data_IF_066424892103
#
_entry.id   IF_066424892103
#
_cell.length_a   1.000
_cell.length_b   1.000
_cell.length_c   1.000
_cell.angle_alpha   90.00
_cell.angle_beta   90.00
_cell.angle_gamma   90.00
#
_symmetry.space_group_name_H-M   'P 1'
#
loop_
_entity.id
_entity.type
_entity.pdbx_description
1 polymer ?
#
# COMPACT_ATOMS: atom_id res chain seq x y z
N UNK A 1 43.22 -35.11 -45.68
CA UNK A 1 41.80 -35.70 -46.36
C UNK A 1 41.05 -36.29 -45.12
N UNK A 2 40.54 -36.65 -43.95
CA UNK A 2 39.44 -36.06 -43.86
C UNK A 2 38.33 -37.45 -44.17
N UNK A 3 37.88 -37.81 -43.50
CA UNK A 3 36.75 -37.87 -42.00
C UNK A 3 36.80 -39.31 -41.09
N UNK A 4 36.49 -39.03 -39.99
CA UNK A 4 36.24 -39.77 -39.42
C UNK A 4 35.44 -39.34 -37.90
N UNK A 5 34.42 -38.85 -38.18
CA UNK A 5 33.31 -38.65 -37.23
C UNK A 5 33.82 -38.79 -35.88
N UNK A 6 33.37 -37.48 -34.95
CA UNK A 6 33.30 -37.82 -34.03
C UNK A 6 32.19 -36.54 -33.79
N UNK A 7 30.89 -36.08 -34.16
CA UNK A 7 29.84 -35.28 -33.53
C UNK A 7 29.42 -35.59 -32.15
N UNK A 8 30.30 -34.50 -31.45
CA UNK A 8 29.71 -34.08 -30.04
C UNK A 8 27.90 -34.31 -30.04
N UNK A 9 27.05 -35.16 -30.44
CA UNK A 9 25.72 -35.12 -29.58
C UNK A 9 26.14 -34.38 -28.43
N UNK A 10 25.84 -33.02 -28.44
CA UNK A 10 25.61 -32.19 -26.73
C UNK A 10 24.51 -31.92 -26.99
N UNK A 11 23.68 -32.55 -25.72
CA UNK A 11 22.14 -32.81 -25.78
C UNK A 11 22.16 -31.24 -26.02
N UNK A 12 20.93 -31.00 -26.37
CA UNK A 12 20.44 -29.45 -26.67
C UNK A 12 19.60 -29.58 -25.60
N UNK A 13 20.39 -28.77 -24.54
CA UNK A 13 19.44 -28.19 -23.28
C UNK A 13 18.27 -27.33 -23.90
N UNK A 14 17.14 -27.91 -23.36
CA UNK A 14 15.92 -27.40 -23.64
C UNK A 14 16.11 -25.84 -23.21
N UNK A 15 16.20 -25.01 -24.38
CA UNK A 15 15.45 -23.93 -24.49
C UNK A 15 13.88 -24.00 -23.88
N UNK A 16 13.89 -24.50 -22.61
CA UNK A 16 12.91 -23.73 -21.85
C UNK A 16 12.70 -22.30 -22.54
N UNK A 17 11.74 -22.23 -23.11
CA UNK A 17 10.60 -21.26 -23.68
C UNK A 17 10.20 -20.85 -21.99
N UNK A 18 10.84 -20.34 -21.17
CA UNK A 18 10.64 -20.00 -19.88
C UNK A 18 10.00 -18.36 -20.46
N UNK A 19 8.92 -18.17 -20.40
CA UNK A 19 8.16 -17.44 -20.75
C UNK A 19 9.17 -15.93 -21.13
N UNK A 20 9.31 -15.49 -21.35
CA UNK A 20 10.30 -13.87 -22.09
C UNK A 20 8.72 -12.63 -21.71
N UNK A 21 7.84 -12.75 -20.85
CA UNK A 21 7.08 -12.42 -20.74
C UNK A 21 7.56 -11.29 -19.11
N UNK A 22 9.50 -10.92 -19.19
CA UNK A 22 9.30 -9.92 -18.04
C UNK A 22 8.18 -9.11 -18.22
N UNK A 23 7.29 -9.04 -17.92
CA UNK A 23 6.31 -7.88 -17.11
C UNK A 23 6.78 -7.63 -16.13
N UNK A 24 6.62 -6.19 -16.30
CA UNK A 24 8.24 -5.25 -15.28
C UNK A 24 7.71 -5.46 -13.75
N UNK A 25 8.11 -6.55 -13.31
CA UNK A 25 7.74 -7.06 -11.78
C UNK A 25 8.17 -5.58 -10.86
N UNK A 26 7.49 -4.45 -10.98
CA UNK A 26 7.58 -3.29 -10.05
C UNK A 26 7.16 -3.25 -8.57
N UNK A 27 6.59 -4.38 -8.63
CA UNK A 27 5.90 -4.92 -6.98
C UNK A 27 7.63 -5.07 -6.55
N UNK A 28 8.17 -5.62 -7.08
CA UNK A 28 10.05 -6.30 -6.36
C UNK A 28 10.58 -5.19 -6.97
N UNK A 29 10.59 -4.36 -7.67
CA UNK A 29 11.83 -3.69 -8.41
C UNK A 29 11.81 -2.20 -8.37
N UNK A 30 12.76 -1.68 -8.64
CA UNK A 30 12.92 -0.15 -8.52
C UNK A 30 12.10 0.61 -9.80
N UNK A 31 11.05 1.57 -9.89
CA UNK A 31 10.48 2.20 -10.66
C UNK A 31 11.01 2.94 -11.20
N UNK A 32 11.94 2.92 -12.99
CA UNK A 32 12.04 3.43 -14.18
C UNK A 32 11.80 4.75 -13.91
N UNK A 33 12.43 6.14 -14.11
CA UNK A 33 12.26 6.87 -14.54
C UNK A 33 11.31 8.13 -15.76
N UNK A 34 11.29 6.28 -16.34
CA UNK A 34 10.70 6.75 -18.01
C UNK A 34 9.10 6.81 -17.98
N UNK A 35 8.78 6.63 -16.78
CA UNK A 35 7.29 6.40 -16.77
C UNK A 35 6.23 7.05 -15.49
N UNK A 36 7.14 8.14 -15.17
CA UNK A 36 6.57 9.06 -14.60
C UNK A 36 5.84 9.94 -15.33
N UNK A 37 4.31 9.45 -15.62
CA UNK A 37 3.26 10.34 -16.36
C UNK A 37 2.49 11.20 -15.67
N UNK A 38 2.20 11.27 -14.64
CA UNK A 38 1.45 11.72 -13.03
C UNK A 38 2.27 13.22 -12.52
N UNK A 39 1.44 13.87 -12.86
CA UNK A 39 2.10 15.44 -12.10
C UNK A 39 2.26 15.03 -10.35
N UNK A 40 3.15 15.45 -9.67
CA UNK A 40 3.16 15.94 -8.24
C UNK A 40 1.63 16.03 -7.92
N UNK A 41 0.42 16.95 -8.11
CA UNK A 41 -0.19 17.72 -7.56
C UNK A 41 -1.17 16.24 -7.76
N UNK A 42 -1.34 16.06 -9.11
CA UNK A 42 -2.68 14.48 -8.53
C UNK A 42 -1.49 13.37 -8.21
N UNK A 43 -0.75 12.70 -8.02
CA UNK A 43 -0.17 11.48 -7.12
C UNK A 43 -0.54 12.54 -5.42
N UNK A 44 -0.36 13.64 -4.76
CA UNK A 44 -1.00 13.91 -3.60
C UNK A 44 -2.47 13.84 -3.14
N UNK A 45 -2.77 14.19 -4.49
CA UNK A 45 -4.38 14.13 -4.43
C UNK A 45 -5.12 13.01 -4.26
N UNK A 46 -4.37 11.90 -5.35
CA UNK A 46 -4.72 10.41 -5.15
C UNK A 46 -4.57 9.15 -3.82
N UNK A 47 -3.39 10.56 -3.16
CA UNK A 47 -2.90 9.78 -1.89
C UNK A 47 -3.86 10.19 -0.88
N UNK A 48 -3.77 11.28 -0.82
CA UNK A 48 -4.63 12.05 -0.33
C UNK A 48 -6.27 11.68 0.33
N UNK A 49 -7.25 10.74 -1.22
CA UNK A 49 -8.25 11.13 -1.33
C UNK A 49 -7.80 9.08 -1.06
N UNK A 50 -6.76 8.32 -1.05
CA UNK A 50 -7.07 7.14 -0.57
C UNK A 50 -6.89 7.13 0.90
N UNK A 51 -6.11 8.20 1.66
CA UNK A 51 -6.47 8.81 3.39
C UNK A 51 -7.57 9.24 3.87
N UNK A 52 -8.33 9.24 2.72
CA UNK A 52 -9.74 9.94 3.52
C UNK A 52 -10.75 8.95 3.90
N UNK A 53 -10.89 8.42 4.93
CA UNK A 53 -11.92 6.99 5.14
C UNK A 53 -13.06 8.17 6.16
N UNK A 54 -14.19 7.99 5.79
CA UNK A 54 -15.68 7.74 7.00
C UNK A 54 -15.06 7.49 8.29
N UNK A 55 -14.33 6.06 8.85
CA UNK A 55 -13.82 5.63 9.91
C UNK A 55 -13.25 6.62 10.60
N UNK A 56 -12.17 7.48 10.17
CA UNK A 56 -11.21 8.64 10.92
C UNK A 56 -12.21 9.95 11.04
N UNK A 57 -13.02 10.27 10.39
CA UNK A 57 -13.80 11.22 10.52
C UNK A 57 -15.15 11.13 12.10
N UNK A 58 -15.32 9.50 11.97
CA UNK A 58 -16.06 9.19 13.36
C UNK A 58 -15.54 8.94 14.29
N UNK A 59 -14.63 8.58 14.54
CA UNK A 59 -12.73 8.76 15.57
C UNK A 59 -13.49 9.80 16.02
N UNK A 60 -12.72 10.63 15.08
CA UNK A 60 -12.58 12.61 15.42
C UNK A 60 -13.37 12.95 16.01
N UNK A 61 -14.99 12.37 15.55
CA UNK A 61 -15.66 13.00 16.23
C UNK A 61 -16.38 12.83 17.75
N UNK A 62 -16.04 11.57 17.60
CA UNK A 62 -16.49 10.97 19.09
C UNK A 62 -15.00 11.18 20.25
N UNK A 63 -13.84 12.20 19.71
CA UNK A 63 -12.92 12.41 20.57
C UNK A 63 -13.60 14.13 20.90
N UNK A 64 -13.80 14.35 19.88
CA UNK A 64 -14.48 15.79 20.73
C UNK A 64 -15.68 15.68 21.00
N UNK A 65 -16.45 14.67 21.61
CA UNK A 65 -18.11 14.96 22.01
C UNK A 65 -17.11 14.38 23.66
N UNK A 66 -16.29 13.74 23.53
CA UNK A 66 -15.87 13.12 25.11
C UNK A 66 -15.05 14.13 25.87
N UNK A 67 -14.31 14.48 25.17
CA UNK A 67 -13.31 15.39 25.61
C UNK A 67 -13.26 17.11 25.39
N UNK A 68 -14.21 17.58 24.51
CA UNK A 68 -14.61 18.60 24.21
C UNK A 68 -14.09 19.38 23.13
N UNK A 69 -14.76 20.29 22.13
CA UNK A 69 -13.83 20.65 21.06
C UNK A 69 -12.35 21.61 21.17
N UNK A 70 -12.19 21.84 22.41
CA UNK A 70 -10.87 22.67 22.16
C UNK A 70 -9.72 21.46 22.43
N UNK A 71 -9.81 20.48 23.80
CA UNK A 71 -8.72 19.43 23.55
C UNK A 71 -8.73 18.63 21.99
N UNK A 72 -10.21 18.45 22.03
CA UNK A 72 -10.03 17.56 20.62
C UNK A 72 -8.66 17.84 19.44
N UNK A 73 -8.79 19.34 19.02
CA UNK A 73 -8.34 20.00 18.22
C UNK A 73 -6.71 20.22 18.42
N UNK A 74 -6.10 20.11 19.98
CA UNK A 74 -5.05 20.18 20.02
C UNK A 74 -4.41 18.76 19.70
N UNK A 75 -5.35 17.56 20.52
CA UNK A 75 -4.60 15.98 20.54
C UNK A 75 -4.37 15.83 19.03
N UNK A 76 -5.76 16.46 18.28
CA UNK A 76 -5.48 16.28 16.41
C UNK A 76 -4.48 16.43 16.03
N UNK A 77 -3.79 18.34 16.21
CA UNK A 77 -3.05 18.39 16.12
C UNK A 77 -1.64 18.22 16.58
N UNK A 78 -1.34 17.39 17.65
CA UNK A 78 0.16 16.99 17.73
C UNK A 78 -0.21 16.00 17.54
N UNK A 79 -1.03 14.23 17.07
CA UNK A 79 -1.19 13.30 16.23
C UNK A 79 -0.69 14.01 14.71
N UNK A 80 -0.77 14.79 13.95
CA UNK A 80 -1.20 15.50 12.75
C UNK A 80 0.54 15.49 12.48
N UNK A 81 1.05 16.40 13.70
CA UNK A 81 2.40 16.32 14.00
C UNK A 81 3.24 15.34 13.89
N UNK A 82 2.86 14.72 14.91
CA UNK A 82 4.01 13.25 14.92
C UNK A 82 3.54 12.77 13.94
N UNK A 83 2.50 12.52 12.80
CA UNK A 83 2.49 12.12 11.52
C UNK A 83 3.40 12.17 10.65
N UNK A 84 3.38 13.76 10.67
CA UNK A 84 3.97 14.28 9.45
C UNK A 84 5.93 14.34 9.95
N UNK A 85 6.31 14.66 11.02
CA UNK A 85 7.37 14.11 11.58
C UNK A 85 7.77 13.24 11.15
N UNK A 86 7.33 11.95 11.04
CA UNK A 86 7.58 10.62 10.98
C UNK A 86 7.75 10.27 9.73
N UNK A 87 6.25 10.54 8.81
CA UNK A 87 6.22 10.32 7.48
C UNK A 87 6.91 11.06 6.32
N UNK A 88 7.65 12.09 6.34
CA UNK A 88 7.95 13.20 6.11
C UNK A 88 9.80 12.17 5.51
N UNK A 89 10.09 12.05 6.89
CA UNK A 89 11.96 11.52 6.00
C UNK A 89 11.31 10.03 5.25
N UNK A 90 10.64 9.78 5.90
CA UNK A 90 9.73 7.90 5.15
C UNK A 90 9.49 8.51 3.47
N UNK A 91 8.77 9.38 3.71
CA UNK A 91 8.47 9.91 2.24
C UNK A 91 9.86 10.33 1.34
N UNK A 92 10.28 11.36 1.65
CA UNK A 92 11.80 11.49 0.81
C UNK A 92 12.74 10.10 0.68
N UNK A 93 12.76 9.20 1.60
CA UNK A 93 13.60 8.17 1.33
C UNK A 93 12.70 7.19 0.33
N UNK A 94 11.57 6.86 0.38
CA UNK A 94 11.10 6.29 -0.79
C UNK A 94 10.87 7.35 -2.17
N UNK A 95 10.85 8.60 -2.37
CA UNK A 95 10.97 9.25 -3.34
C UNK A 95 12.33 9.49 -3.96
N UNK A 96 13.33 9.58 -3.20
CA UNK A 96 15.15 9.33 -3.57
C UNK A 96 15.20 7.92 -4.23
N UNK A 97 14.96 6.94 -3.62
CA UNK A 97 15.23 5.88 -4.08
C UNK A 97 14.41 5.57 -5.14
N UNK A 98 13.04 5.77 -5.23
CA UNK A 98 12.01 4.91 -6.10
C UNK A 98 11.55 3.55 -5.63
N UNK A 99 11.45 3.74 -4.19
CA UNK A 99 11.24 2.06 -3.76
C UNK A 99 9.75 1.83 -2.82
N UNK A 100 9.11 1.06 -2.67
CA UNK A 100 8.49 1.10 -1.69
C UNK A 100 8.54 0.80 -0.34
N UNK A 101 7.84 0.86 0.87
CA UNK A 101 7.85 0.55 2.25
C UNK A 101 8.86 -0.65 2.49
N UNK A 102 8.19 -1.55 1.92
CA UNK A 102 8.91 -2.86 2.53
C UNK A 102 10.44 -3.20 1.61
N UNK A 103 10.60 -2.38 0.85
CA UNK A 103 12.20 -2.61 0.36
C UNK A 103 12.81 -1.07 1.41
N UNK A 104 12.49 -0.43 1.77
CA UNK A 104 12.86 0.29 2.90
C UNK A 104 13.28 -0.57 3.92
N UNK A 105 12.53 -1.32 4.38
CA UNK A 105 13.09 -1.94 5.73
C UNK A 105 13.52 -2.96 5.70
N UNK A 106 13.43 -3.78 4.07
CA UNK A 106 14.48 -4.27 4.18
C UNK A 106 16.35 -3.85 3.75
N UNK A 107 16.56 -2.65 2.86
CA UNK A 107 17.02 -1.62 2.83
C UNK A 107 18.31 -1.21 4.31
N UNK A 108 16.70 -1.13 5.34
CA UNK A 108 17.09 -0.89 6.48
C UNK A 108 17.75 -1.76 7.18
N UNK A 109 18.07 -2.65 6.91
CA UNK A 109 18.68 -4.13 8.09
C UNK A 109 18.24 -4.68 8.63
N UNK A 110 16.56 -4.74 7.94
CA UNK A 110 15.69 -5.79 8.92
C UNK A 110 15.62 -6.90 7.95
N UNK A 111 16.04 -6.74 7.02
CA UNK A 111 15.97 -8.64 6.09
C UNK A 111 14.57 -8.64 5.79
N UNK A 112 14.68 -9.82 5.18
CA UNK A 112 12.96 -10.40 4.29
C UNK A 112 11.98 -10.52 5.73
N UNK A 113 12.68 -11.05 6.68
CA UNK A 113 11.39 -10.65 7.84
C UNK A 113 10.74 -9.45 7.96
N UNK A 114 11.33 -8.61 8.31
CA UNK A 114 10.87 -7.40 8.28
C UNK A 114 10.64 -6.66 6.89
N UNK A 115 10.51 -6.86 5.89
CA UNK A 115 9.25 -6.70 4.92
C UNK A 115 8.47 -7.33 4.79
N UNK A 116 8.84 -8.65 4.84
CA UNK A 116 6.81 -9.32 5.30
C UNK A 116 5.99 -8.96 6.37
N UNK A 117 6.50 -8.47 7.85
CA UNK A 117 5.78 -8.06 8.85
C UNK A 117 5.69 -6.55 8.60
N UNK A 118 5.99 -5.81 7.49
CA UNK A 118 5.31 -4.51 7.10
C UNK A 118 4.39 -4.58 6.38
N UNK A 119 5.05 -5.39 5.04
CA UNK A 119 3.58 -5.95 4.24
C UNK A 119 2.19 -5.99 5.08
N UNK A 120 2.33 -7.14 6.19
CA UNK A 120 1.11 -7.71 6.73
C UNK A 120 0.51 -6.48 7.53
N UNK A 121 1.27 -5.71 8.39
CA UNK A 121 0.71 -5.02 8.52
C UNK A 121 -0.07 -4.03 8.20
N UNK A 122 0.58 -3.43 6.57
CA UNK A 122 -0.20 -2.68 6.11
C UNK A 122 -1.63 -3.27 5.21
N UNK A 123 -1.28 -5.09 5.22
CA UNK A 123 -2.68 -5.55 4.59
C UNK A 123 -3.52 -5.62 5.71
N UNK A 124 -3.34 -5.98 6.63
CA UNK A 124 -4.41 -5.93 7.90
C UNK A 124 -4.99 -4.47 7.99
N UNK A 125 -3.92 -3.40 8.07
CA UNK A 125 -4.69 -2.44 8.57
C UNK A 125 -5.75 -1.86 7.26
N UNK A 126 -5.42 -2.19 5.77
CA UNK A 126 -6.21 -1.91 4.55
C UNK A 126 -7.71 -3.01 4.91
N UNK A 127 -7.58 -3.96 5.77
CA UNK A 127 -8.30 -4.83 5.64
C UNK A 127 -9.64 -4.14 7.07
N UNK A 128 -8.93 -3.61 7.76
CA UNK A 128 -9.27 -3.15 9.21
C UNK A 128 -10.56 -1.89 8.48
N UNK A 129 -9.90 -0.94 7.57
CA UNK A 129 -10.46 0.19 7.14
C UNK A 129 -11.72 -0.06 5.97
N UNK A 130 -11.49 -1.10 5.45
CA UNK A 130 -12.60 -1.42 4.48
C UNK A 130 -13.38 -2.46 5.17
N UNK A 131 -13.37 -3.19 6.21
CA UNK A 131 -14.41 -3.78 7.34
C UNK A 131 -15.20 -2.34 7.54
N UNK A 132 -14.53 -1.38 8.21
CA UNK A 132 -14.91 -0.28 8.87
C UNK A 132 -16.20 0.42 8.24
N UNK A 133 -15.78 0.78 6.92
CA UNK A 133 -16.23 1.41 5.77
C UNK A 133 -17.46 1.47 5.59
N UNK A 134 -16.75 -0.82 4.98
CA UNK A 134 -18.91 -1.16 4.86
C UNK A 134 -19.09 -1.62 5.80
N UNK A 135 -18.71 -1.06 7.44
CA UNK A 135 -20.48 -1.30 8.39
C UNK A 135 -20.88 0.01 8.30
N UNK A 136 -20.14 1.16 8.57
CA UNK A 136 -20.99 2.51 8.00
C UNK A 136 -21.57 2.12 6.70
N UNK A 137 -21.39 2.17 5.57
CA UNK A 137 -22.17 1.67 4.77
C UNK A 137 -23.24 1.01 4.72
N UNK A 138 -23.07 -0.31 5.49
CA UNK A 138 -24.13 -1.45 5.82
C UNK A 138 -25.31 -0.27 6.72
N UNK A 139 -24.99 0.38 7.84
CA UNK A 139 -25.85 0.92 8.72
C UNK A 139 -26.44 2.05 7.95
N UNK A 140 -25.54 2.90 7.06
CA UNK A 140 -26.18 3.91 6.44
C UNK A 140 -27.19 3.54 4.91
N UNK A 141 -27.48 2.58 4.17
CA UNK A 141 -28.12 1.48 3.66
C UNK A 141 -29.26 1.47 4.36
N UNK A 142 -29.29 0.23 6.07
CA UNK A 142 -30.23 -0.16 6.83
C UNK A 142 -31.03 1.77 7.15
N UNK A 143 -30.78 2.50 7.40
CA UNK A 143 -31.32 4.13 7.98
C UNK A 143 -31.79 4.76 6.35
N UNK A 144 -31.87 4.29 5.01
CA UNK A 144 -32.05 4.90 4.29
C UNK A 144 -33.31 3.87 3.58
N UNK A 145 -33.14 2.59 3.72
CA UNK A 145 -34.12 1.60 3.28
C UNK A 145 -35.02 1.42 4.16
N UNK A 146 -35.05 1.70 5.21
CA UNK A 146 -36.10 1.36 6.44
C UNK A 146 -36.69 0.16 6.35
N UNK A 147 -35.71 -0.78 7.65
CA UNK A 147 -36.33 -1.86 8.07
C UNK A 147 -35.99 -3.08 7.03
N UNK A 148 -36.28 -2.71 5.32
CA UNK A 148 -36.26 -3.72 4.71
C UNK A 148 -35.27 -4.37 3.82
N UNK A 149 -34.12 -4.22 4.05
CA UNK A 149 -33.05 -4.83 3.85
C UNK A 149 -33.01 -5.93 4.77
N UNK A 150 -33.61 -7.11 4.25
CA UNK A 150 -33.38 -8.92 5.37
C UNK A 150 -32.15 -8.78 5.80
N UNK A 151 -31.53 -8.37 6.89
CA UNK A 151 -30.10 -8.37 7.71
C UNK A 151 -30.37 -8.70 8.81
N UNK A 152 -31.54 -9.09 9.52
CA UNK A 152 -31.89 -9.63 10.84
C UNK A 152 -30.80 -10.55 11.06
N UNK A 153 -29.72 -10.33 11.31
CA UNK A 153 -28.93 -11.94 12.53
C UNK A 153 -29.52 -11.19 13.72
#
# INVERSE_FOLDING_TARGET
MSSLDLNPELPATTRTSGSRETLEDYTLRYAPLSFRRWGPGVVAVTALGGIAYLADFSIGASIGMAWGTSNAIYSILVAALVIFLTGIPLAITAARYNIDLDLITRSAGFGYFGSVITSIIFAGFTFIFFALEGSIMAQACWWVSGSRCGWDI
#
